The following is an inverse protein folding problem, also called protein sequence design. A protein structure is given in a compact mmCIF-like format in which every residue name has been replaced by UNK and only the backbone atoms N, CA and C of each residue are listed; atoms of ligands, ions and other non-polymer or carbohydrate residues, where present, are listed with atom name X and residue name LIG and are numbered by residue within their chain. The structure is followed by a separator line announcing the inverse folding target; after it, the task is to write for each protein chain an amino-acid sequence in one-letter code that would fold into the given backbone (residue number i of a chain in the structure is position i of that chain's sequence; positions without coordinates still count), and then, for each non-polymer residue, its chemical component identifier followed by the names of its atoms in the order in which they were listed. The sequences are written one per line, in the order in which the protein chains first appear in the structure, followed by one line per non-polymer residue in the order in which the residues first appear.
data_IF_136690161871
#
_entry.id   IF_136690161871
#
_cell.length_a   1.000
_cell.length_b   1.000
_cell.length_c   1.000
_cell.angle_alpha   90.00
_cell.angle_beta   90.00
_cell.angle_gamma   90.00
#
_symmetry.space_group_name_H-M   'P 1'
#
loop_
_entity.id
_entity.type
_entity.pdbx_description
1 polymer ?
#
# COMPACT_ATOMS: atom_id res chain seq x y z
N UNK A 1 -31.56 49.56 -28.90
CA UNK A 1 -31.61 48.78 -28.15
C UNK A 1 -32.11 47.57 -29.36
N UNK A 2 -33.29 47.82 -30.17
CA UNK A 2 -33.89 47.14 -31.70
C UNK A 2 -32.92 46.67 -32.56
N UNK A 3 -32.28 48.12 -33.08
CA UNK A 3 -31.04 47.66 -34.25
C UNK A 3 -29.78 47.09 -33.72
N UNK A 4 -29.53 46.76 -32.67
CA UNK A 4 -27.95 46.23 -32.32
C UNK A 4 -28.60 44.80 -31.77
N UNK A 5 -29.83 44.41 -31.19
CA UNK A 5 -30.37 42.98 -31.28
C UNK A 5 -30.10 42.47 -32.88
N UNK A 6 -30.56 43.26 -34.10
CA UNK A 6 -30.50 42.71 -35.11
C UNK A 6 -29.25 42.29 -35.84
N UNK A 7 -28.34 43.27 -35.97
CA UNK A 7 -26.94 43.07 -35.71
C UNK A 7 -26.01 41.76 -35.40
N UNK A 8 -26.87 41.46 -33.84
CA UNK A 8 -26.28 40.16 -32.98
C UNK A 8 -26.67 39.26 -34.02
N UNK A 9 -28.25 39.11 -33.92
CA UNK A 9 -28.76 38.37 -34.24
C UNK A 9 -28.40 37.61 -36.01
N UNK A 10 -27.78 38.43 -36.82
CA UNK A 10 -27.61 38.32 -38.54
C UNK A 10 -26.38 37.69 -38.04
N UNK A 11 -25.14 38.65 -37.04
CA UNK A 11 -23.73 37.86 -37.21
C UNK A 11 -23.58 36.07 -36.15
N UNK A 12 -24.74 36.02 -35.75
CA UNK A 12 -25.11 34.93 -35.41
C UNK A 12 -25.38 33.09 -36.40
N UNK A 13 -26.41 34.12 -37.00
CA UNK A 13 -26.66 33.52 -38.44
C UNK A 13 -25.68 32.69 -39.39
N UNK A 14 -24.65 33.71 -39.58
CA UNK A 14 -23.39 33.72 -40.80
C UNK A 14 -22.20 32.77 -40.25
N UNK A 15 -22.29 32.17 -38.36
CA UNK A 15 -21.53 31.43 -37.94
C UNK A 15 -21.82 29.44 -38.23
N UNK A 16 -22.80 29.63 -38.71
CA UNK A 16 -22.25 27.86 -39.10
C UNK A 16 -21.11 27.65 -38.94
N UNK A 17 -20.55 27.25 -37.75
CA UNK A 17 -19.44 26.93 -37.49
C UNK A 17 -19.65 25.21 -37.82
N UNK A 18 -19.18 24.86 -39.17
CA UNK A 18 -19.75 23.37 -39.23
C UNK A 18 -18.87 22.50 -38.66
N UNK A 19 -18.85 22.04 -37.37
CA UNK A 19 -17.58 20.99 -36.89
C UNK A 19 -17.50 20.18 -38.04
N UNK A 20 -15.76 20.51 -38.09
CA UNK A 20 -15.18 19.50 -39.14
C UNK A 20 -15.54 17.46 -38.63
N UNK A 21 -16.58 17.47 -39.10
CA UNK A 21 -16.81 15.91 -39.30
C UNK A 21 -15.68 15.30 -39.24
N UNK A 22 -15.19 13.88 -38.37
CA UNK A 22 -14.28 13.40 -39.14
C UNK A 22 -14.72 12.37 -40.29
N UNK A 23 -13.99 13.19 -41.69
CA UNK A 23 -13.87 12.90 -42.31
C UNK A 23 -13.09 11.75 -43.30
N UNK A 24 -13.52 10.61 -43.50
CA UNK A 24 -12.97 8.88 -43.68
C UNK A 24 -12.38 9.11 -44.92
N UNK A 25 -11.15 9.28 -44.75
CA UNK A 25 -9.85 9.13 -46.09
C UNK A 25 -9.22 7.60 -45.93
N UNK A 26 -9.62 6.91 -47.41
CA UNK A 26 -9.34 5.55 -47.53
C UNK A 26 -7.50 5.67 -47.81
N UNK A 27 -7.45 6.49 -48.32
CA UNK A 27 -5.69 7.00 -48.88
C UNK A 27 -4.85 7.19 -47.53
N UNK A 28 -5.25 7.76 -46.77
CA UNK A 28 -4.47 8.66 -45.82
C UNK A 28 -4.67 7.22 -44.66
N UNK A 29 -5.82 6.45 -44.15
CA UNK A 29 -5.74 5.49 -44.06
C UNK A 29 -4.84 4.01 -44.17
N UNK A 30 -4.93 3.80 -45.61
CA UNK A 30 -4.12 3.17 -46.18
C UNK A 30 -2.43 3.44 -46.25
N UNK A 31 -2.24 4.49 -46.12
CA UNK A 31 -0.89 5.06 -45.81
C UNK A 31 -0.11 4.66 -44.38
N UNK A 32 -1.48 5.31 -43.12
CA UNK A 32 -1.44 5.00 -41.94
C UNK A 32 -1.03 3.42 -41.52
N UNK A 33 -1.94 2.48 -42.27
CA UNK A 33 -1.94 1.04 -42.42
C UNK A 33 -0.64 0.41 -42.50
N UNK A 34 -0.08 1.67 -43.52
CA UNK A 34 1.47 0.55 -44.18
C UNK A 34 2.42 0.80 -43.29
N UNK A 35 2.36 2.21 -42.73
CA UNK A 35 3.38 2.76 -42.00
C UNK A 35 3.32 1.90 -40.22
N UNK A 36 2.53 1.03 -40.09
CA UNK A 36 2.20 0.20 -38.91
C UNK A 36 2.47 -1.13 -39.51
N UNK A 37 2.43 -1.80 -40.58
CA UNK A 37 2.17 -3.51 -40.78
C UNK A 37 2.98 -3.59 -42.01
N UNK A 38 3.50 -2.32 -43.01
CA UNK A 38 4.47 -2.84 -44.02
C UNK A 38 3.52 -3.00 -45.27
N UNK A 39 2.32 -3.08 -45.54
CA UNK A 39 1.83 -3.27 -46.55
C UNK A 39 1.47 -2.12 -47.55
N UNK A 40 2.31 -1.27 -48.01
CA UNK A 40 2.56 -0.55 -48.71
C UNK A 40 1.60 -0.48 -50.25
N UNK A 41 0.47 0.02 -49.82
CA UNK A 41 -1.14 -0.32 -50.82
C UNK A 41 -1.01 1.07 -50.52
N UNK A 42 -0.76 2.74 -51.28
CA UNK A 42 -1.43 3.40 -50.75
C UNK A 42 -1.25 4.93 -52.13
N UNK A 43 -1.62 5.36 -52.78
CA UNK A 43 -1.55 6.18 -53.81
C UNK A 43 -1.79 7.76 -53.30
N UNK A 44 -1.02 8.70 -54.13
CA UNK A 44 -0.43 8.73 -55.24
C UNK A 44 1.16 8.29 -55.11
N UNK A 45 1.17 6.99 -55.77
CA UNK A 45 2.81 5.90 -55.84
C UNK A 45 3.83 6.89 -56.56
N UNK A 46 3.78 7.33 -57.70
CA UNK A 46 4.30 7.89 -58.57
C UNK A 46 4.84 9.48 -57.98
N UNK A 47 3.80 10.09 -57.04
CA UNK A 47 4.80 11.31 -56.21
C UNK A 47 5.93 10.86 -55.79
N UNK A 48 5.73 9.88 -54.50
CA UNK A 48 7.00 9.05 -54.07
C UNK A 48 8.11 8.89 -54.95
N UNK A 49 7.99 8.22 -55.62
CA UNK A 49 9.08 7.99 -56.57
C UNK A 49 9.86 9.14 -57.35
N UNK A 50 9.03 10.46 -58.03
CA UNK A 50 9.54 11.25 -58.23
C UNK A 50 10.32 12.65 -57.40
N UNK A 51 9.20 12.69 -56.38
CA UNK A 51 9.94 13.72 -55.66
C UNK A 51 10.78 13.77 -53.86
N UNK A 52 10.36 11.93 -53.38
CA UNK A 52 10.80 11.47 -52.18
C UNK A 52 11.73 9.94 -52.32
N UNK A 53 12.09 9.92 -53.77
CA UNK A 53 12.77 8.73 -53.91
C UNK A 53 14.01 8.15 -52.59
N UNK A 54 14.59 9.23 -52.50
CA UNK A 54 15.40 9.15 -51.49
C UNK A 54 15.87 8.63 -49.80
N UNK A 55 14.06 8.89 -49.47
CA UNK A 55 13.63 7.97 -48.29
C UNK A 55 12.76 7.23 -48.06
N UNK A 56 11.37 7.25 -49.50
CA UNK A 56 10.27 6.59 -48.73
C UNK A 56 10.67 5.41 -49.53
N UNK A 57 11.71 4.96 -50.45
CA UNK A 57 12.09 3.59 -50.71
C UNK A 57 11.09 3.18 -51.56
N UNK A 58 10.65 4.33 -52.60
CA UNK A 58 9.98 4.09 -53.62
C UNK A 58 10.67 3.24 -55.08
N UNK A 59 10.53 2.36 -55.64
CA UNK A 59 11.19 1.83 -56.77
C UNK A 59 10.22 1.46 -57.84
N UNK A 60 10.66 1.67 -58.80
CA UNK A 60 9.79 1.11 -60.62
C UNK A 60 10.34 0.23 -61.09
N UNK A 61 9.35 -0.66 -60.75
CA UNK A 61 9.48 -2.24 -60.80
C UNK A 61 8.98 -2.95 -62.19
N UNK A 62 9.12 -3.80 -63.20
CA UNK A 62 8.41 -4.01 -64.19
C UNK A 62 7.31 -4.86 -63.81
N UNK A 63 6.08 -5.42 -64.44
CA UNK A 63 5.02 -6.04 -63.37
C UNK A 63 4.20 -6.82 -64.63
N UNK A 64 4.71 -8.27 -65.23
CA UNK A 64 4.45 -9.15 -65.57
C UNK A 64 2.83 -9.33 -65.90
N UNK A 65 1.45 -8.87 -66.71
CA UNK A 65 0.27 -9.05 -66.28
C UNK A 65 -0.46 -9.03 -68.12
N UNK A 66 0.43 -9.53 -68.93
CA UNK A 66 -0.41 -9.61 -70.16
C UNK A 66 0.18 -8.43 -70.92
N UNK A 67 -1.52 -8.32 -71.46
CA UNK A 67 -1.41 -6.62 -71.82
C UNK A 67 -1.82 -5.59 -71.53
N UNK A 68 -1.74 -5.70 -69.63
CA UNK A 68 -1.89 -5.02 -68.67
C UNK A 68 -0.37 -5.24 -68.58
N UNK A 69 0.66 -5.41 -68.78
CA UNK A 69 1.66 -5.12 -68.22
C UNK A 69 2.62 -4.11 -68.48
N UNK A 70 3.52 -3.20 -67.42
CA UNK A 70 3.64 -1.62 -67.16
C UNK A 70 4.65 -1.75 -65.95
N UNK A 71 5.01 -0.66 -66.03
CA UNK A 71 6.25 0.13 -64.46
C UNK A 71 4.80 0.46 -63.12
N UNK A 72 5.24 -0.21 -62.65
CA UNK A 72 4.79 -0.11 -61.04
C UNK A 72 5.49 0.70 -60.27
N UNK A 73 5.34 1.82 -59.15
CA UNK A 73 5.85 1.81 -58.04
C UNK A 73 5.86 0.59 -57.17
N UNK A 74 7.12 0.40 -56.61
CA UNK A 74 7.09 -0.68 -55.46
C UNK A 74 7.54 -0.14 -54.37
N UNK A 75 7.06 0.08 -52.90
CA UNK A 75 8.16 0.32 -51.98
C UNK A 75 8.91 -0.44 -51.21
N UNK A 76 10.11 -0.71 -50.93
CA UNK A 76 10.96 -1.20 -50.41
C UNK A 76 11.09 -1.23 -48.86
N UNK A 77 10.77 -1.39 -48.17
CA UNK A 77 10.94 -1.06 -46.58
C UNK A 77 12.65 -1.08 -46.21
N UNK A 78 13.74 -1.97 -47.30
CA UNK A 78 14.65 -2.32 -47.09
C UNK A 78 15.01 -0.75 -47.44
N UNK A 79 15.00 -0.18 -48.50
CA UNK A 79 15.44 1.16 -48.84
C UNK A 79 14.92 2.40 -48.41
N UNK A 80 14.03 2.23 -47.55
CA UNK A 80 13.30 3.31 -46.93
C UNK A 80 14.55 3.65 -45.69
N UNK A 81 13.99 5.01 -45.33
CA UNK A 81 14.21 5.25 -44.03
C UNK A 81 13.89 5.28 -42.76
N UNK A 82 12.36 5.44 -43.43
CA UNK A 82 11.48 5.04 -42.17
C UNK A 82 10.75 3.27 -42.08
N UNK A 83 10.73 2.95 -41.27
CA UNK A 83 10.77 1.67 -41.20
C UNK A 83 9.54 1.48 -40.29
N UNK A 84 8.36 0.54 -40.36
CA UNK A 84 7.25 -0.03 -39.93
C UNK A 84 7.17 0.22 -38.14
N UNK A 85 6.43 0.24 -37.99
CA UNK A 85 6.14 0.62 -36.30
C UNK A 85 6.01 -0.62 -35.43
N UNK A 86 4.57 -1.44 -36.41
CA UNK A 86 4.22 -2.70 -35.68
C UNK A 86 5.40 -3.78 -34.78
N UNK A 87 6.79 -3.67 -35.87
CA UNK A 87 7.74 -4.87 -35.05
C UNK A 87 7.93 -4.37 -33.49
N UNK A 88 8.62 -3.04 -33.75
CA UNK A 88 8.90 -2.25 -32.33
C UNK A 88 8.01 -2.30 -31.31
N UNK A 89 6.80 -1.69 -31.55
CA UNK A 89 5.22 -2.59 -30.81
C UNK A 89 5.25 -3.91 -30.46
N UNK A 90 5.59 -4.84 -31.39
CA UNK A 90 5.14 -6.08 -30.78
C UNK A 90 6.02 -6.35 -29.56
N UNK A 91 7.44 -5.89 -29.88
CA UNK A 91 8.94 -6.56 -29.02
C UNK A 91 8.75 -5.79 -27.52
N UNK A 92 7.91 -4.46 -27.78
CA UNK A 92 7.80 -3.61 -26.59
C UNK A 92 6.23 -4.29 -25.86
N UNK A 93 5.45 -4.82 -26.39
CA UNK A 93 4.49 -5.30 -25.65
C UNK A 93 5.11 -6.56 -24.80
N UNK A 94 5.51 -7.52 -26.06
CA UNK A 94 6.25 -8.76 -25.52
C UNK A 94 7.07 -8.31 -24.14
N UNK A 95 8.05 -7.98 -24.46
CA UNK A 95 9.12 -6.97 -22.89
C UNK A 95 7.67 -6.59 -21.68
N UNK A 96 6.64 -5.94 -22.58
CA UNK A 96 5.99 -5.31 -20.92
C UNK A 96 5.36 -6.70 -20.22
N UNK A 97 4.53 -7.56 -21.28
CA UNK A 97 4.18 -8.81 -21.07
C UNK A 97 5.00 -9.44 -19.93
N UNK A 98 6.63 -9.41 -20.09
CA UNK A 98 7.56 -10.23 -19.13
C UNK A 98 7.68 -9.47 -17.87
N UNK A 99 7.41 -7.94 -18.26
CA UNK A 99 8.09 -7.25 -17.06
C UNK A 99 6.30 -7.34 -16.15
N UNK A 100 5.29 -7.69 -16.37
CA UNK A 100 4.10 -7.10 -15.81
C UNK A 100 4.07 -8.83 -14.71
N UNK A 101 4.64 -9.67 -15.39
CA UNK A 101 4.91 -11.28 -14.62
C UNK A 101 5.98 -11.41 -13.24
N UNK A 102 6.97 -10.11 -13.54
CA UNK A 102 8.03 -9.88 -12.41
C UNK A 102 7.17 -9.73 -11.30
N UNK A 103 6.51 -7.96 -12.17
CA UNK A 103 6.33 -7.33 -10.61
C UNK A 103 4.74 -7.90 -10.10
N UNK A 104 4.12 -8.90 -10.55
CA UNK A 104 3.33 -10.12 -10.23
C UNK A 104 3.84 -10.85 -8.84
N UNK A 105 5.34 -11.08 -9.37
CA UNK A 105 5.37 -11.82 -8.68
C UNK A 105 6.22 -11.36 -6.94
N UNK A 106 6.80 -9.91 -7.10
CA UNK A 106 7.14 -8.78 -6.48
C UNK A 106 6.30 -8.64 -5.26
N UNK A 107 5.12 -8.33 -6.00
CA UNK A 107 3.79 -7.86 -5.37
C UNK A 107 3.42 -9.19 -4.49
N UNK A 108 3.10 -10.16 -4.74
CA UNK A 108 3.10 -11.42 -3.69
C UNK A 108 4.23 -11.30 -2.33
N UNK A 109 4.84 -11.42 -2.83
CA UNK A 109 6.32 -11.06 -1.70
C UNK A 109 5.62 -9.86 -1.21
N UNK A 110 5.71 -8.97 -1.60
CA UNK A 110 5.81 -7.37 -0.63
C UNK A 110 4.05 -7.86 0.12
N UNK A 111 3.08 -8.25 -0.53
CA UNK A 111 1.90 -8.61 0.21
C UNK A 111 1.89 -9.66 1.27
N UNK A 112 2.84 -10.82 1.40
CA UNK A 112 3.09 -11.32 2.18
C UNK A 112 3.49 -11.05 3.34
N UNK A 113 4.68 -10.08 3.05
CA UNK A 113 5.39 -9.63 4.05
C UNK A 113 4.85 -8.32 5.21
N UNK A 114 3.71 -7.78 3.95
CA UNK A 114 2.96 -6.27 4.81
C UNK A 114 2.07 -7.02 5.31
N UNK A 115 1.17 -8.45 4.91
CA UNK A 115 0.53 -9.66 5.87
C UNK A 115 1.02 -9.77 7.66
N UNK A 116 1.81 -10.10 7.40
CA UNK A 116 3.05 -10.34 8.62
C UNK A 116 3.40 -9.20 9.30
N UNK A 117 3.81 -7.84 8.63
CA UNK A 117 3.84 -6.76 9.73
C UNK A 117 2.39 -6.38 10.36
N UNK A 118 1.44 -6.29 9.54
CA UNK A 118 -0.24 -5.86 10.37
C UNK A 118 -0.03 -6.90 11.28
N UNK A 119 -0.03 -7.98 11.19
CA UNK A 119 -0.45 -9.23 12.50
C UNK A 119 0.72 -8.77 13.35
N UNK A 120 2.02 -8.41 13.26
CA UNK A 120 3.34 -7.87 14.45
C UNK A 120 2.82 -7.03 15.08
N UNK A 121 1.90 -5.64 14.26
CA UNK A 121 1.50 -4.67 14.85
C UNK A 121 0.14 -4.51 15.59
N UNK A 122 -0.93 -5.94 14.81
CA UNK A 122 -2.10 -6.27 15.80
C UNK A 122 -1.38 -6.62 17.07
N UNK A 123 -0.39 -7.74 17.37
CA UNK A 123 -0.19 -7.95 18.39
C UNK A 123 0.80 -7.16 19.81
N UNK A 124 1.35 -6.80 19.18
CA UNK A 124 2.22 -5.32 19.93
C UNK A 124 0.94 -4.11 20.19
N UNK A 125 0.29 -4.00 19.67
CA UNK A 125 -0.97 -2.89 20.43
C UNK A 125 -2.09 -3.47 20.81
N UNK A 126 -2.40 -4.85 21.08
CA UNK A 126 -3.57 -5.18 21.86
C UNK A 126 -3.00 -6.22 23.04
N UNK A 127 -3.55 -5.54 24.01
CA UNK A 127 -3.36 -6.21 25.40
C UNK A 127 -3.88 -7.97 25.51
N UNK A 128 -3.47 -8.64 24.98
CA UNK A 128 -4.27 -10.26 24.90
C UNK A 128 -4.10 -11.15 26.23
N UNK A 129 -3.20 -10.77 26.97
CA UNK A 129 -2.62 -11.78 28.14
C UNK A 129 -3.44 -11.04 29.48
N UNK A 130 -3.88 -9.87 29.61
CA UNK A 130 -3.72 -9.41 30.94
C UNK A 130 -5.06 -9.85 31.08
N UNK A 131 -5.99 -10.77 30.43
CA UNK A 131 -6.95 -11.08 30.79
C UNK A 131 -7.06 -12.47 31.41
N UNK A 132 -5.91 -13.33 31.51
CA UNK A 132 -5.36 -14.33 32.53
C UNK A 132 -5.31 -14.22 33.88
N UNK A 133 -4.60 -12.75 33.95
CA UNK A 133 -4.24 -12.66 35.52
C UNK A 133 -4.76 -11.74 35.67
N UNK A 134 -6.28 -10.78 35.35
CA UNK A 134 -6.70 -9.76 36.10
C UNK A 134 -7.56 -10.19 37.33
N UNK A 135 -8.00 -11.35 37.65
CA UNK A 135 -8.66 -11.60 38.49
C UNK A 135 -7.63 -12.16 39.93
N UNK A 136 -6.45 -12.98 39.52
CA UNK A 136 -5.55 -13.18 40.31
C UNK A 136 -4.25 -12.08 40.85
N UNK A 137 -4.54 -10.83 40.25
CA UNK A 137 -3.85 -9.58 40.70
C UNK A 137 -5.11 -9.31 41.48
N UNK A 138 -6.29 -8.66 41.17
CA UNK A 138 -7.22 -8.44 42.42
C UNK A 138 -7.51 -9.18 43.84
N UNK A 139 -7.08 -10.49 43.81
CA UNK A 139 -7.48 -11.22 44.59
C UNK A 139 -6.07 -10.78 45.89
N UNK A 140 -5.33 -11.03 45.09
CA UNK A 140 -3.87 -10.73 45.65
C UNK A 140 -3.69 -9.54 46.59
N UNK A 141 -4.12 -8.04 44.69
CA UNK A 141 -4.16 -6.87 45.72
C UNK A 141 -5.28 -6.83 47.17
N UNK A 142 -6.57 -7.60 47.20
CA UNK A 142 -7.11 -7.17 48.11
C UNK A 142 -6.70 -8.00 49.41
N UNK A 143 -5.90 -9.13 49.31
CA UNK A 143 -5.18 -9.80 49.93
C UNK A 143 -4.15 -8.82 51.05
N UNK A 144 -3.70 -7.98 50.49
CA UNK A 144 -2.18 -7.20 50.61
C UNK A 144 -3.04 -5.94 51.27
N UNK A 145 -4.05 -5.66 50.74
CA UNK A 145 -4.44 -3.97 51.38
C UNK A 145 -5.25 -4.57 52.87
N UNK A 146 -5.87 -5.27 52.86
CA UNK A 146 -6.74 -6.15 53.82
C UNK A 146 -5.62 -6.47 55.07
N UNK A 147 -4.48 -7.32 54.70
CA UNK A 147 -3.29 -7.54 56.00
C UNK A 147 -2.99 -6.13 56.20
N UNK A 148 -2.40 -5.26 55.27
CA UNK A 148 -1.50 -4.06 56.26
C UNK A 148 -2.42 -2.81 56.72
N UNK A 149 -3.79 -2.81 56.57
CA UNK A 149 -5.02 -2.32 57.05
C UNK A 149 -4.69 -3.02 58.84
N UNK A 150 -5.00 -4.51 58.22
CA UNK A 150 -5.16 -5.34 59.80
C UNK A 150 -3.95 -5.63 60.64
N UNK A 151 -3.02 -5.22 59.85
CA UNK A 151 -1.70 -5.05 60.96
C UNK A 151 -1.44 -2.87 61.11
N UNK A 152 -2.25 -2.04 60.73
CA UNK A 152 -2.31 -1.11 61.05
C UNK A 152 -3.25 -0.84 62.13
N UNK A 153 -4.57 -1.31 61.93
CA UNK A 153 -5.03 -1.34 63.44
C UNK A 153 -4.84 -2.29 64.45
N UNK A 154 -4.10 -3.27 64.42
CA UNK A 154 -3.82 -4.22 65.76
C UNK A 154 -2.56 -3.44 66.30
N UNK A 155 -1.90 -3.13 65.69
CA UNK A 155 -0.96 -2.32 66.06
C UNK A 155 -0.91 -1.07 66.89
N UNK A 156 -2.16 -0.49 66.88
CA UNK A 156 -1.94 1.25 66.64
C UNK A 156 -1.36 2.00 66.41
N UNK A 157 -0.99 1.64 64.99
CA UNK A 157 0.01 2.96 63.89
C UNK A 157 1.86 2.27 64.63
N UNK A 158 1.81 1.36 65.76
CA UNK A 158 3.13 1.04 66.06
C UNK A 158 4.33 0.38 64.65
N UNK A 159 3.57 -0.35 63.87
CA UNK A 159 4.27 -1.03 62.98
C UNK A 159 4.02 -0.25 61.79
N UNK A 160 3.75 1.14 61.78
CA UNK A 160 3.66 1.61 60.12
C UNK A 160 4.71 1.78 59.43
N UNK A 161 6.56 2.04 60.00
CA UNK A 161 7.16 2.00 59.40
C UNK A 161 7.72 0.44 58.15
N UNK A 162 7.38 -0.64 58.68
CA UNK A 162 7.34 -2.09 57.50
C UNK A 162 6.01 -1.88 56.73
N UNK A 163 4.84 -1.35 56.98
CA UNK A 163 3.36 -1.37 56.76
C UNK A 163 3.93 -0.47 55.47
N UNK A 164 4.65 0.81 55.66
CA UNK A 164 5.06 2.06 54.41
C UNK A 164 5.85 1.05 53.47
N UNK A 165 6.61 0.60 53.99
CA UNK A 165 7.80 -0.38 52.92
C UNK A 165 7.28 -1.14 52.18
N UNK A 166 6.28 -2.06 52.80
CA UNK A 166 5.53 -3.06 52.23
C UNK A 166 4.28 -2.22 50.96
N UNK A 167 4.01 -1.30 51.42
CA UNK A 167 3.29 -0.34 50.33
C UNK A 167 3.90 0.11 49.54
N UNK A 168 5.19 0.47 49.27
CA UNK A 168 5.22 1.53 48.60
C UNK A 168 6.46 -0.08 47.22
N UNK A 169 6.36 -0.86 47.93
CA UNK A 169 6.67 -2.53 46.75
C UNK A 169 5.91 -2.36 46.20
N UNK A 170 4.26 -2.45 47.08
CA UNK A 170 3.36 -2.77 45.78
C UNK A 170 2.89 -1.70 44.93
N UNK A 171 3.27 -0.19 45.31
CA UNK A 171 2.81 0.52 44.34
C UNK A 171 4.21 0.07 43.05
N UNK A 172 5.29 0.02 43.26
CA UNK A 172 6.27 -0.67 42.35
C UNK A 172 5.77 -1.55 41.65
N UNK A 173 5.31 -2.80 42.09
CA UNK A 173 4.25 -3.92 41.46
C UNK A 173 3.38 -3.38 40.47
N UNK A 174 2.22 -2.60 41.13
CA UNK A 174 0.75 -2.28 40.35
C UNK A 174 1.33 -1.15 39.19
N UNK A 175 2.23 -0.53 39.64
CA UNK A 175 2.52 0.46 38.74
C UNK A 175 3.22 -0.01 37.42
N UNK A 176 4.05 -1.35 37.61
CA UNK A 176 5.12 -2.24 36.35
C UNK A 176 4.04 -2.90 35.61
N UNK A 177 2.95 -3.18 36.64
CA UNK A 177 1.78 -3.97 35.89
C UNK A 177 0.67 -2.89 35.00
N UNK A 178 0.62 -1.76 35.33
CA UNK A 178 0.12 -0.69 34.43
C UNK A 178 1.00 -0.51 33.40
N UNK A 179 2.41 -0.38 33.52
CA UNK A 179 2.74 0.15 32.16
C UNK A 179 2.73 -1.27 31.47
N UNK A 180 3.19 -2.40 31.63
CA UNK A 180 2.56 -3.53 30.85
C UNK A 180 1.38 -3.31 30.06
N UNK A 181 0.27 -3.05 30.63
CA UNK A 181 -0.94 -3.06 29.67
C UNK A 181 -0.95 -1.43 29.44
N UNK A 182 -0.28 -0.60 29.13
CA UNK A 182 -0.38 0.31 28.12
C UNK A 182 -0.34 -0.06 26.89
N UNK A 183 -0.59 0.53 25.93
CA UNK A 183 -0.72 0.14 24.33
C UNK A 183 -1.17 1.49 23.52
N UNK A 184 -0.52 1.20 22.29
CA UNK A 184 -0.51 2.54 21.54
C UNK A 184 1.08 2.87 21.11
N UNK A 185 1.01 4.07 20.47
CA UNK A 185 2.33 4.55 19.99
C UNK A 185 3.27 5.16 21.31
N UNK A 186 5.04 4.26 21.13
CA UNK A 186 5.00 4.27 21.89
C UNK A 186 5.26 3.15 23.09
N UNK A 187 4.05 2.23 23.52
CA UNK A 187 4.12 1.38 24.22
C UNK A 187 3.71 0.14 23.68
N UNK A 188 4.13 0.21 22.69
CA UNK A 188 4.13 -1.70 21.14
C UNK A 188 5.00 -2.45 22.48
N UNK A 189 4.22 -3.71 22.53
CA UNK A 189 4.73 -4.78 23.22
C UNK A 189 3.86 -5.84 22.65
N UNK A 190 5.00 -6.72 22.16
CA UNK A 190 4.06 -7.87 21.64
C UNK A 190 3.56 -8.80 23.01
N UNK A 191 2.77 -9.94 22.79
CA UNK A 191 1.93 -10.53 23.81
C UNK A 191 3.37 -11.47 24.47
N UNK A 192 4.14 -11.96 24.17
CA UNK A 192 4.83 -12.86 24.35
C UNK A 192 5.64 -12.25 25.48
N UNK A 193 5.99 -10.95 25.45
CA UNK A 193 6.90 -10.27 26.28
C UNK A 193 5.82 -9.48 27.54
N UNK A 194 4.79 -9.24 27.17
CA UNK A 194 3.44 -9.04 28.64
C UNK A 194 3.65 -10.64 29.19
N UNK A 195 3.24 -11.50 28.45
CA UNK A 195 3.39 -12.46 29.09
C UNK A 195 4.23 -12.72 30.37
N UNK A 196 5.69 -12.92 29.93
CA UNK A 196 6.71 -12.66 30.49
C UNK A 196 6.73 -11.85 31.79
N UNK A 197 6.55 -10.64 31.48
CA UNK A 197 6.27 -9.24 32.51
C UNK A 197 5.29 -9.98 34.08
N UNK A 198 3.92 -9.95 32.92
CA UNK A 198 2.68 -10.46 34.06
C UNK A 198 3.41 -11.56 34.80
N UNK A 199 3.66 -12.87 34.38
CA UNK A 199 4.33 -13.58 34.99
C UNK A 199 5.74 -13.32 36.13
N UNK A 200 6.29 -12.48 35.74
CA UNK A 200 7.27 -11.98 37.11
C UNK A 200 6.35 -11.19 37.54
N UNK A 201 5.76 -10.12 37.57
CA UNK A 201 4.59 -9.31 38.53
C UNK A 201 4.28 -10.35 39.09
N UNK A 202 3.31 -11.28 38.90
CA UNK A 202 2.90 -12.21 39.55
C UNK A 202 3.79 -13.05 40.90
N UNK A 203 4.78 -13.23 40.46
CA UNK A 203 5.94 -14.05 41.39
C UNK A 203 6.61 -12.84 42.45
N UNK A 204 6.25 -11.58 42.47
CA UNK A 204 6.81 -10.75 42.43
C UNK A 204 5.55 -10.12 43.97
N UNK A 205 4.20 -10.30 43.49
CA UNK A 205 3.32 -9.57 44.17
C UNK A 205 3.08 -11.06 45.30
N UNK A 206 3.29 -12.27 44.60
CA UNK A 206 2.89 -13.51 45.84
C UNK A 206 4.32 -13.36 46.94
N UNK A 207 5.06 -13.20 46.56
CA UNK A 207 6.24 -12.79 47.84
C UNK A 207 5.99 -11.54 48.71
N UNK A 208 5.43 -10.60 47.93
CA UNK A 208 4.47 -9.97 48.87
C UNK A 208 3.59 -10.06 49.73
N UNK A 209 2.58 -11.01 49.61
CA UNK A 209 1.26 -11.27 50.03
C UNK A 209 1.84 -11.94 51.16
N UNK A 210 2.90 -13.02 51.01
CA UNK A 210 3.50 -13.79 52.20
C UNK A 210 4.06 -13.02 52.80
N UNK A 211 4.78 -11.42 52.82
CA UNK A 211 5.88 -10.94 53.66
C UNK A 211 4.17 -10.08 54.17
N UNK A 212 3.35 -9.67 53.26
CA UNK A 212 2.12 -8.90 54.34
C UNK A 212 1.57 -10.15 55.83
N UNK A 213 1.50 -11.74 55.17
CA UNK A 213 1.08 -12.50 55.79
C UNK A 213 1.34 -12.76 56.58
N UNK A 214 3.38 -12.55 57.08
CA UNK A 214 4.04 -12.93 57.99
C UNK A 214 3.94 -11.74 59.00
N UNK A 215 3.82 -10.10 58.28
CA UNK A 215 3.73 -8.95 59.53
C UNK A 215 2.57 -9.04 60.09
N UNK A 216 1.34 -10.04 59.38
CA UNK A 216 0.14 -9.66 60.35
C UNK A 216 0.08 -10.96 61.40
N UNK A 217 0.70 -12.13 61.33
CA UNK A 217 1.35 -13.10 62.10
C UNK A 217 1.72 -12.17 63.54
N UNK A 218 2.96 -11.26 63.24
CA UNK A 218 3.68 -10.39 64.36
C UNK A 218 2.66 -9.66 64.76
N UNK A 219 1.98 -8.60 63.78
CA UNK A 219 1.31 -7.88 64.08
C UNK A 219 -0.16 -8.62 65.60
N UNK A 220 -0.73 -10.03 65.17
CA UNK A 220 -1.17 -10.40 66.21
C UNK A 220 -1.06 -11.40 67.13
N UNK A 221 1.00 -11.49 67.67
CA UNK A 221 1.02 -12.09 68.22
C UNK A 221 1.94 -10.84 69.53
N UNK A 222 1.88 -9.92 69.04
CA UNK A 222 2.64 -8.70 69.71
C UNK A 222 2.09 -7.41 70.06
N UNK A 223 0.74 -7.49 69.85
CA UNK A 223 0.08 -6.14 69.57
C UNK A 223 -1.42 -7.05 69.89
#
# INVERSE_FOLDING_TARGET
MKRILFFIALLTVTLTVTAQQPVHDSQKEHQIRSMEQGHWDFSPDWWYLLFHKNYSGASKKWKWKGFKSGWRVVFKESDSNVKTIAPRREKQVAVQALKQQIIEKERKKIEELNNEEIARAADRNSDLVYGKYKELFTDMQSSITEGLTYCMIKSKGKMAGSIKELTDRNEVITSNIAYLRKTGVGYELENAKRERGFAKAKKDMEELVKKVTTLARLAKAFY
#
